data_IF_960921598978
#
_entry.id   IF_960921598978
#
_cell.length_a   1.000
_cell.length_b   1.000
_cell.length_c   1.000
_cell.angle_alpha   90.00
_cell.angle_beta   90.00
_cell.angle_gamma   90.00
#
_symmetry.space_group_name_H-M   'P 1'
#
loop_
_entity.id
_entity.type
_entity.pdbx_description
1 polymer ?
#
# COMPACT_ATOMS: atom_id res chain seq x y z
N UNK A 1 13.34 13.03 -12.55
CA UNK A 1 12.72 12.22 -12.86
C UNK A 1 11.58 11.73 -12.05
N UNK A 2 10.22 11.25 -12.80
CA UNK A 2 9.29 11.45 -12.13
C UNK A 2 8.98 9.78 -10.70
N UNK A 3 8.70 10.01 -9.83
CA UNK A 3 8.19 8.71 -9.52
C UNK A 3 7.06 8.36 -9.93
N UNK A 4 7.38 6.61 -10.49
CA UNK A 4 5.60 6.41 -11.14
C UNK A 4 4.91 5.30 -9.83
N UNK A 5 4.29 6.10 -9.29
CA UNK A 5 3.19 5.76 -8.02
C UNK A 5 2.60 4.35 -8.71
N UNK A 6 2.24 5.26 -9.72
CA UNK A 6 0.69 3.78 -10.53
C UNK A 6 1.73 2.59 -10.65
N UNK A 7 2.75 2.49 -10.91
CA UNK A 7 3.76 1.17 -11.17
C UNK A 7 3.84 0.53 -9.47
N UNK A 8 4.10 1.05 -8.76
CA UNK A 8 4.45 0.82 -7.48
C UNK A 8 3.00 0.42 -6.79
N UNK A 9 2.13 1.08 -6.93
CA UNK A 9 0.38 1.11 -6.68
C UNK A 9 0.36 -0.65 -7.14
N UNK A 10 0.50 -0.99 -8.12
CA UNK A 10 0.24 -1.83 -9.27
C UNK A 10 1.02 -3.29 -8.78
N UNK A 11 2.21 -2.52 -8.26
CA UNK A 11 3.01 -3.73 -7.52
C UNK A 11 2.18 -4.30 -6.20
N UNK A 12 2.48 -3.07 -5.53
CA UNK A 12 1.83 -3.60 -3.97
C UNK A 12 0.53 -4.30 -4.62
N UNK A 13 -0.57 -3.86 -4.78
CA UNK A 13 -1.60 -4.95 -5.40
C UNK A 13 -1.12 -6.69 -5.59
N UNK A 14 -0.33 -6.30 -5.86
CA UNK A 14 -0.21 -7.72 -6.72
C UNK A 14 0.90 -8.42 -5.65
N UNK A 15 1.66 -7.82 -4.40
CA UNK A 15 1.82 -8.29 -3.19
C UNK A 15 0.89 -9.28 -2.50
N UNK A 16 0.32 -8.29 -2.31
CA UNK A 16 -0.97 -7.78 -1.27
C UNK A 16 -2.39 -9.48 -1.58
N UNK A 17 -2.47 -9.35 -3.38
CA UNK A 17 -3.02 -10.15 -3.54
C UNK A 17 -2.45 -11.99 -3.60
N UNK A 18 -1.04 -11.65 -3.55
CA UNK A 18 0.28 -12.78 -3.90
C UNK A 18 -0.17 -13.67 -2.51
N UNK A 19 0.02 -12.51 -1.51
CA UNK A 19 -0.06 -13.54 0.06
C UNK A 19 -1.28 -13.95 0.99
N UNK A 20 -2.35 -13.70 0.04
CA UNK A 20 -3.74 -14.41 0.24
C UNK A 20 -4.20 -15.16 -0.51
N UNK A 21 -3.83 -14.98 -1.78
CA UNK A 21 -4.42 -15.99 -3.27
C UNK A 21 -4.70 -17.34 -2.54
N UNK A 22 -3.77 -18.09 -1.88
CA UNK A 22 -4.23 -19.48 -1.69
C UNK A 22 -5.50 -19.46 -0.88
N UNK A 23 -5.84 -18.98 -0.25
CA UNK A 23 -6.91 -18.22 1.09
C UNK A 23 -8.49 -17.41 0.81
N UNK A 24 -7.78 -16.79 0.25
CA UNK A 24 -9.06 -15.63 -0.48
C UNK A 24 -8.76 -15.00 -1.83
N UNK A 25 -8.83 -16.33 -2.63
CA UNK A 25 -8.18 -15.54 -4.18
C UNK A 25 -9.19 -13.98 -4.28
N UNK A 26 -10.63 -14.14 -4.44
CA UNK A 26 -11.72 -13.23 -4.29
C UNK A 26 -11.26 -11.58 -4.08
N UNK A 27 -10.42 -11.45 -3.17
CA UNK A 27 -9.92 -10.31 -2.20
C UNK A 27 -8.73 -9.42 -3.16
N UNK A 28 -8.65 -9.60 -4.38
CA UNK A 28 -7.86 -9.19 -5.46
C UNK A 28 -8.06 -8.00 -5.80
N UNK A 29 -9.70 -8.14 -6.06
CA UNK A 29 -10.88 -7.22 -6.57
C UNK A 29 -10.94 -6.13 -5.51
N UNK A 30 -11.24 -6.41 -4.63
CA UNK A 30 -11.12 -5.35 -3.18
C UNK A 30 -9.89 -4.52 -2.72
N UNK A 31 -8.98 -5.16 -3.02
CA UNK A 31 -7.59 -4.91 -2.68
C UNK A 31 -7.38 -3.50 -4.28
N UNK A 32 -7.88 -3.63 -5.56
CA UNK A 32 -7.84 -2.82 -6.42
C UNK A 32 -8.45 -1.91 -5.97
N UNK A 33 -9.88 -1.76 -5.96
CA UNK A 33 -10.48 -0.73 -5.50
C UNK A 33 -10.14 0.38 -4.12
N UNK A 34 -9.45 -0.54 -3.38
CA UNK A 34 -9.57 -0.05 -1.63
C UNK A 34 -7.86 1.30 -2.19
N UNK A 35 -7.07 -0.06 -2.95
CA UNK A 35 -5.87 1.04 -3.73
C UNK A 35 -5.89 2.20 -4.48
N UNK A 36 -6.29 1.87 -5.11
CA UNK A 36 -7.13 2.91 -6.05
C UNK A 36 -7.74 4.39 -5.35
N UNK A 37 -8.36 4.01 -4.61
CA UNK A 37 -9.22 5.16 -3.29
C UNK A 37 -8.01 5.55 -2.38
N UNK A 38 -6.81 5.29 -2.39
CA UNK A 38 -5.82 5.66 -1.48
C UNK A 38 -4.84 6.16 -2.36
N UNK A 39 -4.87 6.40 -4.02
CA UNK A 39 -3.64 6.36 -4.42
C UNK A 39 -3.30 7.75 -4.37
N UNK A 40 -4.13 9.03 -4.61
CA UNK A 40 -3.73 10.41 -4.27
C UNK A 40 -2.98 10.49 -2.91
N UNK A 41 -3.57 10.06 -1.87
CA UNK A 41 -2.92 10.39 -0.47
C UNK A 41 -1.12 9.61 -0.56
N UNK A 42 -1.32 8.74 -1.19
CA UNK A 42 0.00 7.42 -1.50
C UNK A 42 0.88 8.51 -2.18
N UNK A 43 0.83 9.02 -3.12
CA UNK A 43 1.24 9.80 -4.07
C UNK A 43 1.75 11.21 -3.19
N UNK A 44 0.76 11.60 -2.40
CA UNK A 44 1.31 13.19 -1.38
C UNK A 44 2.21 12.75 -0.97
N UNK A 45 1.98 11.77 0.07
CA UNK A 45 3.54 11.01 0.70
C UNK A 45 4.60 11.00 0.16
N UNK A 46 4.45 10.05 -1.04
CA UNK A 46 6.07 10.17 -1.72
C UNK A 46 6.17 10.93 -2.51
N UNK A 47 5.24 12.51 -2.43
CA UNK A 47 5.83 13.83 -3.24
C UNK A 47 6.57 14.40 -1.97
N UNK A 48 5.97 14.26 -0.66
CA UNK A 48 6.34 15.26 0.64
C UNK A 48 7.89 14.81 1.19
N UNK A 49 7.63 13.25 0.82
CA UNK A 49 9.73 12.64 1.11
C UNK A 49 10.31 12.88 0.09
N UNK A 50 10.05 13.00 -1.49
CA UNK A 50 10.41 12.96 -2.14
C UNK A 50 11.48 14.56 -2.17
N UNK A 51 10.48 15.86 -1.89
CA UNK A 51 10.81 17.31 -1.49
C UNK A 51 11.56 17.62 -0.21
N UNK A 52 11.51 16.37 0.70
CA UNK A 52 12.13 16.56 1.76
C UNK A 52 11.25 17.60 2.92
N UNK A 53 9.66 17.71 2.21
CA UNK A 53 9.12 18.07 3.23
C UNK A 53 8.36 17.17 4.96
N UNK A 54 8.42 16.26 4.72
CA UNK A 54 8.66 15.18 5.60
C UNK A 54 10.01 13.92 5.52
N UNK A 55 10.79 13.97 6.78
CA UNK A 55 11.73 12.50 7.07
C UNK A 55 11.01 11.26 6.95
N UNK A 56 11.64 10.24 6.45
CA UNK A 56 11.49 8.88 6.81
C UNK A 56 10.79 8.24 7.50
N UNK A 57 10.96 8.89 8.85
CA UNK A 57 10.15 8.37 10.28
C UNK A 57 8.54 8.67 9.55
N UNK A 58 8.69 10.27 9.82
CA UNK A 58 7.10 10.53 9.70
C UNK A 58 6.70 9.85 8.27
N UNK A 59 7.16 9.77 6.93
CA UNK A 59 6.38 9.02 6.43
C UNK A 59 6.17 7.77 6.50
N UNK A 60 6.97 6.64 7.29
CA UNK A 60 6.89 5.79 7.58
C UNK A 60 5.50 5.45 8.65
N UNK A 61 5.31 6.09 9.50
CA UNK A 61 3.98 6.83 10.12
C UNK A 61 2.93 6.92 9.58
N UNK A 62 3.13 7.86 8.78
CA UNK A 62 1.72 7.87 7.99
C UNK A 62 1.08 6.75 7.15
N UNK A 63 1.97 6.20 6.11
CA UNK A 63 2.28 4.95 5.63
C UNK A 63 1.63 3.99 6.21
N UNK A 64 2.00 3.66 7.71
CA UNK A 64 1.29 2.99 8.84
C UNK A 64 0.13 2.95 9.04
N UNK A 65 -0.73 4.32 9.28
CA UNK A 65 -1.84 4.97 9.46
C UNK A 65 -2.46 4.71 8.36
N UNK A 66 -2.10 4.60 7.17
CA UNK A 66 -2.71 4.55 6.00
C UNK A 66 -3.17 2.27 5.45
N UNK A 67 -2.15 2.46 6.37
CA UNK A 67 -2.24 0.65 5.82
C UNK A 67 -3.21 0.23 7.04
N UNK A 68 -3.31 1.02 8.53
CA UNK A 68 -4.12 0.63 9.15
C UNK A 68 -6.01 0.99 8.54
N UNK A 69 -6.09 1.60 8.07
CA UNK A 69 -7.27 2.45 7.53
C UNK A 69 -7.72 1.18 6.18
N UNK A 70 -6.88 0.77 5.63
CA UNK A 70 -6.72 -0.22 4.35
C UNK A 70 -6.97 -1.66 4.80
N UNK A 71 -6.34 -2.09 5.80
CA UNK A 71 -6.87 -2.82 6.72
C UNK A 71 -8.08 -3.10 7.56
N UNK A 72 -8.91 -1.85 7.90
CA UNK A 72 -10.14 -1.75 8.94
C UNK A 72 -11.46 -1.68 7.15
N UNK A 73 -10.86 -1.26 6.06
CA UNK A 73 -12.01 -1.04 4.77
C UNK A 73 -11.70 -2.94 4.06
N UNK A 74 -10.44 -3.57 4.13
CA UNK A 74 -10.42 -5.17 3.69
C UNK A 74 -11.35 -5.86 4.94
N UNK A 75 -11.37 -5.40 6.20
CA UNK A 75 -12.19 -6.32 7.13
C UNK A 75 -13.19 -6.27 7.01
N UNK A 76 -13.96 -4.90 6.39
CA UNK A 76 -15.28 -4.54 6.68
C UNK A 76 -16.16 -5.35 5.07
N UNK A 77 -15.21 -6.19 4.18
CA UNK A 77 -15.45 -7.39 3.26
C UNK A 77 -16.30 -8.57 3.79
N UNK A 78 -17.21 -8.81 4.27
CA UNK A 78 -17.67 -9.80 5.15
C UNK A 78 -17.54 -11.14 5.26
N UNK A 79 -16.43 -11.46 3.66
CA UNK A 79 -15.60 -12.68 3.47
C UNK A 79 -14.39 -12.90 3.98
N UNK A 80 -13.62 -11.57 4.43
CA UNK A 80 -12.28 -11.43 4.97
C UNK A 80 -11.94 -12.12 6.62
N UNK A 81 -11.37 -12.43 7.29
CA UNK A 81 -10.95 -12.64 8.36
C UNK A 81 -9.94 -11.90 8.81
N UNK A 82 -9.93 -11.66 9.68
CA UNK A 82 -8.81 -10.44 9.91
C UNK A 82 -7.43 -11.05 9.94
N UNK A 83 -7.03 -12.52 10.00
CA UNK A 83 -5.98 -12.82 9.82
C UNK A 83 -5.17 -13.11 8.10
N UNK A 84 -6.46 -12.67 7.32
CA UNK A 84 -6.38 -12.71 5.67
C UNK A 84 -5.76 -11.09 5.77
N UNK A 85 -6.83 -10.27 5.85
CA UNK A 85 -6.45 -9.08 5.92
C UNK A 85 -5.08 -8.76 6.29
N UNK A 86 -4.58 -8.50 7.52
CA UNK A 86 -3.35 -8.31 8.15
C UNK A 86 -2.24 -8.98 7.43
N UNK A 87 -2.59 -10.00 6.72
CA UNK A 87 -1.64 -10.70 5.35
C UNK A 87 -1.26 -9.97 4.13
N UNK A 88 -2.52 -9.70 3.82
CA UNK A 88 -2.55 -8.54 2.56
C UNK A 88 -1.99 -6.96 2.68
N UNK A 89 -2.37 -6.54 3.82
CA UNK A 89 -2.27 -4.99 3.89
C UNK A 89 -0.35 -5.25 4.59
N UNK A 90 0.09 -6.17 5.26
CA UNK A 90 1.55 -6.17 5.43
C UNK A 90 2.43 -6.08 4.15
N UNK A 91 1.55 -7.05 3.14
CA UNK A 91 2.76 -7.32 2.29
C UNK A 91 2.16 -6.22 0.96
N UNK A 92 1.08 -5.77 0.85
CA UNK A 92 0.61 -4.27 0.41
C UNK A 92 1.81 -3.19 0.96
N UNK A 93 2.16 -2.92 2.06
CA UNK A 93 2.46 -1.94 2.89
C UNK A 93 3.93 -1.92 2.48
N UNK A 94 4.83 -2.91 3.18
CA UNK A 94 6.16 -3.19 2.79
C UNK A 94 6.76 -3.12 0.79
N UNK A 95 5.57 -3.36 0.20
CA UNK A 95 5.97 -3.41 -1.08
C UNK A 95 5.73 -1.77 -1.62
N UNK A 96 4.55 -1.00 -1.11
CA UNK A 96 4.74 0.31 -1.33
C UNK A 96 5.93 1.13 -0.64
N UNK A 97 6.37 0.91 0.68
CA UNK A 97 7.20 1.74 1.52
C UNK A 97 9.01 1.33 0.33
N UNK A 98 8.80 -0.01 0.07
CA UNK A 98 9.84 -0.62 -0.47
C UNK A 98 10.20 0.21 -1.81
N UNK A 99 9.21 -0.10 -2.86
CA UNK A 99 8.81 0.61 -3.86
C UNK A 99 9.40 2.39 -3.98
N UNK A 100 8.77 3.18 -3.24
CA UNK A 100 8.73 4.78 -2.91
C UNK A 100 9.96 4.94 -2.08
N UNK A 101 10.95 4.54 -1.54
CA UNK A 101 11.99 4.63 -0.99
C UNK A 101 13.16 4.35 -1.85
N UNK A 102 12.88 2.99 -2.85
CA UNK A 102 13.80 2.39 -3.76
C UNK A 102 13.92 3.62 -4.93
N UNK A 103 12.70 4.41 -5.45
CA UNK A 103 12.10 4.93 -6.59
C UNK A 103 12.89 6.43 -5.87
N UNK A 104 12.91 6.92 -4.94
CA UNK A 104 13.35 8.21 -4.25
C UNK A 104 15.07 8.26 -4.24
N UNK A 105 15.55 6.81 -3.67
CA UNK A 105 17.05 6.60 -4.31
C UNK A 105 17.55 6.71 -5.42
N UNK A 106 16.80 6.85 -6.14
CA UNK A 106 17.67 6.85 -7.74
C UNK A 106 17.25 7.94 -8.39
N UNK A 107 16.96 9.02 -7.73
CA UNK A 107 16.56 10.70 -8.30
C UNK A 107 17.99 11.01 -7.89
#
# INVERSE_FOLDING_TARGET
MSIDIGAILKSAVGAAAGAVKSTAPQVEDFLREIAAGHEAAIKTLAEALANGDIDKETFDDEMDDEAATLQAELKAVAVITKAIAQRAINAFRDALISGITQAIKAL
#
